data_IF_659538839963
#
_entry.id   IF_659538839963
#
_cell.length_a   1.000
_cell.length_b   1.000
_cell.length_c   1.000
_cell.angle_alpha   90.00
_cell.angle_beta   90.00
_cell.angle_gamma   90.00
#
_symmetry.space_group_name_H-M   'P 1'
#
loop_
_entity.id
_entity.type
_entity.pdbx_description
1 polymer ?
#
# COMPACT_ATOMS: atom_id res chain seq x y z
N UNK A 1 77.86 -7.99 15.55
CA UNK A 1 76.39 -7.75 15.58
C UNK A 1 75.85 -8.41 16.52
N UNK A 2 75.08 -8.42 17.40
CA UNK A 2 74.74 -9.36 18.44
C UNK A 2 73.51 -10.42 17.93
N UNK A 3 73.01 -11.24 18.28
CA UNK A 3 72.44 -12.53 17.75
C UNK A 3 71.35 -12.29 18.04
N UNK A 4 70.42 -10.75 18.08
CA UNK A 4 68.77 -10.89 18.97
C UNK A 4 68.30 -11.21 17.67
N UNK A 5 68.63 -11.33 16.39
CA UNK A 5 67.36 -11.80 15.55
C UNK A 5 67.40 -13.69 15.23
N UNK A 6 68.19 -14.18 15.54
CA UNK A 6 68.18 -15.84 15.48
C UNK A 6 67.65 -16.27 16.14
N UNK A 7 67.04 -15.46 17.59
CA UNK A 7 66.23 -16.15 18.24
C UNK A 7 64.18 -15.57 18.28
N UNK A 8 63.47 -16.08 17.78
CA UNK A 8 61.90 -15.60 17.98
C UNK A 8 61.58 -15.47 19.62
N UNK A 9 61.60 -14.28 19.53
CA UNK A 9 60.85 -13.28 20.99
C UNK A 9 59.77 -13.78 20.91
N UNK A 10 58.88 -14.18 22.20
CA UNK A 10 57.58 -14.08 22.24
C UNK A 10 56.89 -13.15 21.92
N UNK A 11 55.60 -13.25 20.93
CA UNK A 11 54.65 -11.94 21.23
C UNK A 11 53.79 -12.31 22.18
N UNK A 12 53.42 -10.76 22.92
CA UNK A 12 52.90 -10.70 23.79
C UNK A 12 51.28 -10.41 23.50
N UNK A 13 50.01 -10.94 23.82
CA UNK A 13 48.85 -10.74 23.49
C UNK A 13 48.31 -9.52 24.36
N UNK A 14 47.51 -8.57 24.07
CA UNK A 14 46.81 -7.79 24.85
C UNK A 14 45.42 -8.26 25.87
N UNK A 15 45.07 -8.18 26.33
CA UNK A 15 43.84 -8.18 27.45
C UNK A 15 42.63 -8.30 27.02
N UNK A 16 41.33 -8.72 27.73
CA UNK A 16 40.50 -8.32 26.87
C UNK A 16 39.66 -7.27 28.06
N UNK A 17 38.49 -6.66 27.72
CA UNK A 17 37.81 -6.13 28.83
C UNK A 17 37.10 -7.02 29.81
N UNK A 18 37.13 -6.77 30.92
CA UNK A 18 35.81 -7.77 32.54
C UNK A 18 34.88 -7.66 31.93
N UNK A 19 34.35 -9.12 31.73
CA UNK A 19 33.38 -9.11 31.26
C UNK A 19 31.55 -8.61 31.98
N UNK A 20 32.05 -8.33 33.32
CA UNK A 20 30.75 -7.70 34.08
C UNK A 20 30.72 -6.03 33.71
N UNK A 21 31.99 -5.66 32.73
CA UNK A 21 31.92 -4.28 32.24
C UNK A 21 31.90 -4.34 30.32
N UNK A 22 31.40 -5.08 30.14
CA UNK A 22 31.36 -5.17 28.74
C UNK A 22 30.27 -4.45 28.45
N UNK A 23 29.39 -3.79 29.24
CA UNK A 23 28.40 -2.87 28.56
C UNK A 23 28.70 -1.59 28.62
N UNK A 24 30.17 -1.15 28.75
CA UNK A 24 31.06 0.51 28.62
C UNK A 24 31.65 -0.37 27.30
N UNK A 25 31.92 -1.05 26.71
CA UNK A 25 32.44 -1.02 25.47
C UNK A 25 34.24 -1.70 26.16
N UNK A 26 34.94 -1.47 24.83
CA UNK A 26 36.62 -1.81 24.57
C UNK A 26 37.19 -1.25 25.76
N UNK A 27 37.82 -2.08 26.27
CA UNK A 27 38.87 -1.23 27.17
C UNK A 27 40.49 -1.20 26.73
N UNK A 28 40.03 0.43 26.82
CA UNK A 28 41.15 1.42 25.45
C UNK A 28 42.19 1.03 26.29
N UNK A 29 43.56 0.47 25.38
CA UNK A 29 45.03 1.01 25.93
C UNK A 29 45.54 2.19 25.80
N UNK A 30 46.67 2.35 25.66
CA UNK A 30 48.24 3.13 25.59
C UNK A 30 48.10 3.55 24.09
N UNK A 31 47.82 2.71 22.90
CA UNK A 31 47.50 2.73 21.33
C UNK A 31 46.47 3.63 21.09
N UNK A 32 45.70 3.31 21.85
CA UNK A 32 44.15 3.88 21.75
C UNK A 32 44.08 5.30 22.36
N UNK A 33 44.58 5.46 23.78
CA UNK A 33 44.44 6.55 24.40
C UNK A 33 45.50 7.72 23.46
N UNK A 34 46.61 7.41 22.96
CA UNK A 34 47.62 8.22 22.12
C UNK A 34 47.01 8.58 21.15
N UNK A 35 46.24 7.68 20.32
CA UNK A 35 45.19 8.05 19.27
C UNK A 35 44.06 9.14 19.73
N UNK A 36 43.51 9.11 20.36
CA UNK A 36 42.25 9.98 21.31
C UNK A 36 43.08 10.96 21.60
N UNK A 37 44.48 11.30 22.31
CA UNK A 37 44.68 12.31 22.74
C UNK A 37 45.02 13.80 21.35
N UNK A 38 46.19 13.09 20.50
CA UNK A 38 46.40 13.52 19.41
C UNK A 38 44.93 14.00 18.58
N UNK A 39 44.14 13.33 18.46
CA UNK A 39 42.70 13.93 18.03
C UNK A 39 42.17 15.06 18.26
N UNK A 40 41.86 14.76 20.17
CA UNK A 40 41.52 16.09 20.94
C UNK A 40 42.68 17.41 20.64
N UNK A 41 43.41 16.67 20.70
CA UNK A 41 44.61 18.31 20.73
C UNK A 41 44.68 18.72 19.47
N UNK A 42 44.38 17.90 18.09
CA UNK A 42 44.27 18.23 16.67
C UNK A 42 42.88 19.48 16.69
N UNK A 43 41.55 18.87 17.43
CA UNK A 43 40.64 19.59 17.23
C UNK A 43 41.06 20.92 18.25
N UNK A 44 41.28 20.88 18.91
CA UNK A 44 41.72 22.05 20.45
C UNK A 44 42.71 22.98 19.52
N UNK A 45 43.65 22.63 19.23
CA UNK A 45 44.38 23.37 17.79
C UNK A 45 43.86 24.33 17.10
N UNK A 46 43.02 23.60 15.94
CA UNK A 46 41.62 23.79 15.01
C UNK A 46 41.19 25.02 15.87
N UNK A 47 40.55 24.39 17.00
CA UNK A 47 39.51 25.84 17.46
C UNK A 47 40.35 26.88 17.74
N UNK A 48 41.26 26.85 18.40
CA UNK A 48 42.50 28.06 18.58
C UNK A 48 42.43 29.06 17.74
N UNK A 49 42.62 28.23 16.50
CA UNK A 49 43.49 28.96 15.34
C UNK A 49 42.14 29.83 14.49
N UNK A 50 40.51 28.73 14.68
CA UNK A 50 39.50 29.25 14.29
C UNK A 50 39.11 30.66 15.39
N UNK A 51 39.45 30.68 16.76
CA UNK A 51 39.33 31.95 17.69
C UNK A 51 40.29 33.17 17.40
N UNK A 52 41.52 33.06 17.43
CA UNK A 52 42.01 33.96 16.60
C UNK A 52 41.75 34.85 15.04
N UNK A 53 41.38 33.99 14.15
CA UNK A 53 40.75 34.48 13.38
C UNK A 53 39.63 35.17 13.25
N UNK A 54 38.69 34.74 14.38
CA UNK A 54 37.68 35.47 14.42
C UNK A 54 37.86 36.96 15.49
N UNK A 55 38.94 37.01 15.94
CA UNK A 55 39.24 38.24 17.12
C UNK A 55 40.20 38.87 16.34
N UNK A 56 40.74 38.51 15.59
CA UNK A 56 41.44 39.64 14.18
C UNK A 56 40.73 40.10 12.94
N UNK A 57 39.75 39.41 13.08
CA UNK A 57 38.11 39.92 12.26
C UNK A 57 38.14 41.45 11.57
N UNK A 58 38.40 41.83 10.62
CA UNK A 58 38.07 43.20 9.98
C UNK A 58 36.58 43.47 9.42
N UNK A 59 35.93 44.55 10.63
CA UNK A 59 34.02 44.23 10.76
C UNK A 59 33.70 45.11 8.95
N UNK A 60 34.81 45.36 8.57
CA UNK A 60 34.75 46.23 6.98
C UNK A 60 35.09 45.39 5.71
N UNK A 61 35.67 44.17 6.25
CA UNK A 61 36.07 43.43 5.36
C UNK A 61 34.81 43.05 4.03
N UNK A 62 35.29 43.03 3.12
CA UNK A 62 34.25 43.05 1.58
C UNK A 62 35.09 41.75 0.63
N UNK A 63 34.14 40.81 -0.19
CA UNK A 63 34.94 39.79 -0.77
C UNK A 63 33.20 39.87 -1.87
N UNK A 64 33.73 39.58 -2.96
CA UNK A 64 32.95 39.51 -4.24
C UNK A 64 31.99 38.54 -3.94
N UNK A 65 32.34 37.34 -2.93
CA UNK A 65 31.59 35.99 -2.36
C UNK A 65 30.45 36.54 -1.89
N UNK A 66 30.39 37.09 -0.86
CA UNK A 66 29.19 37.97 -0.31
C UNK A 66 28.22 38.35 -1.58
N UNK A 67 28.06 38.64 -2.46
CA UNK A 67 27.16 38.86 -3.05
C UNK A 67 26.00 38.01 -3.50
N UNK A 68 27.08 36.49 -3.27
CA UNK A 68 25.93 35.06 -3.55
C UNK A 68 25.61 34.40 -2.34
N UNK A 69 26.51 34.56 -1.54
CA UNK A 69 26.25 33.79 -0.57
C UNK A 69 25.45 34.28 1.13
N UNK A 70 24.36 33.70 1.28
CA UNK A 70 23.63 34.50 2.34
C UNK A 70 23.82 33.90 3.59
N UNK A 71 24.21 34.60 4.97
CA UNK A 71 24.47 34.25 6.20
C UNK A 71 23.06 34.64 6.48
N UNK A 72 22.52 33.56 7.98
CA UNK A 72 21.38 33.53 8.63
C UNK A 72 21.60 33.10 10.34
N UNK A 73 21.44 34.51 10.95
CA UNK A 73 22.15 34.59 12.44
C UNK A 73 23.13 34.14 12.56
N UNK A 74 24.19 34.30 11.68
CA UNK A 74 25.63 34.09 11.99
C UNK A 74 26.23 32.98 11.31
N UNK A 75 24.80 32.05 10.72
CA UNK A 75 25.58 30.92 10.13
C UNK A 75 25.79 31.33 8.21
N UNK A 76 26.30 30.34 7.67
CA UNK A 76 26.23 30.69 6.10
C UNK A 76 25.51 29.53 5.65
N UNK A 77 23.99 29.75 5.10
CA UNK A 77 23.38 28.96 4.23
C UNK A 77 24.24 28.64 3.08
N UNK A 78 24.76 27.62 2.73
CA UNK A 78 24.83 26.55 1.35
C UNK A 78 23.23 26.66 1.01
N UNK A 79 23.52 27.34 0.13
CA UNK A 79 22.07 26.53 -0.95
C UNK A 79 22.07 25.40 -1.00
N UNK A 80 21.36 24.39 -1.39
CA UNK A 80 20.60 23.25 -2.11
C UNK A 80 20.75 23.89 -3.52
N UNK A 81 21.33 22.88 -4.82
CA UNK A 81 20.58 23.79 -6.36
C UNK A 81 19.02 23.16 -6.38
N UNK A 82 18.63 23.92 -6.17
CA UNK A 82 16.83 23.53 -6.18
C UNK A 82 16.71 25.23 -6.45
N UNK A 83 16.98 25.46 -8.15
CA UNK A 83 16.90 26.60 -8.52
C UNK A 83 15.31 27.07 -8.70
N UNK A 84 14.58 27.84 -8.88
CA UNK A 84 13.13 28.29 -9.15
C UNK A 84 12.88 28.31 -10.25
N UNK A 85 12.03 27.35 -11.46
CA UNK A 85 11.84 26.84 -12.28
C UNK A 85 11.03 27.79 -12.89
N UNK A 86 11.50 27.96 -14.18
CA UNK A 86 9.98 29.46 -14.98
C UNK A 86 8.83 28.60 -14.95
N UNK A 87 7.59 29.64 -15.07
CA UNK A 87 6.18 28.69 -15.08
C UNK A 87 6.06 27.93 -16.24
N UNK A 88 6.88 28.19 -17.35
CA UNK A 88 6.58 27.02 -18.38
C UNK A 88 7.10 25.46 -18.75
N UNK A 89 8.21 26.02 -17.95
CA UNK A 89 8.99 24.28 -18.16
C UNK A 89 8.03 24.11 -16.53
N UNK A 90 7.91 24.57 -15.68
CA UNK A 90 6.32 23.84 -14.63
C UNK A 90 5.31 23.15 -15.66
N UNK A 91 4.50 23.97 -16.47
CA UNK A 91 3.73 23.38 -16.98
C UNK A 91 3.91 21.98 -18.40
N UNK A 92 5.34 21.88 -18.34
CA UNK A 92 5.51 20.95 -19.81
C UNK A 92 5.77 19.65 -18.60
N UNK A 93 6.36 19.81 -18.11
CA UNK A 93 6.74 18.77 -16.38
C UNK A 93 5.28 18.11 -16.15
N UNK A 94 4.68 19.07 -15.28
CA UNK A 94 3.02 18.65 -15.07
C UNK A 94 2.47 17.71 -16.47
N UNK A 95 2.45 18.22 -17.51
CA UNK A 95 1.62 17.82 -18.68
C UNK A 95 2.09 16.53 -19.17
N UNK A 96 3.73 16.50 -18.66
CA UNK A 96 4.58 14.80 -18.62
C UNK A 96 3.81 13.87 -18.11
N UNK A 97 3.94 14.54 -16.64
CA UNK A 97 3.94 13.90 -15.18
C UNK A 97 2.33 12.94 -15.64
N UNK A 98 1.28 14.03 -15.98
CA UNK A 98 -0.23 14.05 -16.21
C UNK A 98 -0.43 12.52 -17.50
N UNK A 99 -0.03 12.88 -18.33
CA UNK A 99 0.57 12.09 -19.52
C UNK A 99 0.90 10.58 -18.56
N UNK A 100 2.09 10.20 -18.02
CA UNK A 100 2.78 9.40 -17.54
C UNK A 100 1.09 8.39 -16.61
N UNK A 101 1.32 9.01 -15.60
CA UNK A 101 -0.21 8.67 -14.84
C UNK A 101 -1.13 8.29 -15.73
N UNK A 102 -1.83 8.83 -16.56
CA UNK A 102 -2.90 8.17 -17.41
C UNK A 102 -2.52 7.05 -18.03
N UNK A 103 -1.21 6.88 -18.74
CA UNK A 103 -0.71 5.54 -19.34
C UNK A 103 -0.52 4.19 -18.37
N UNK A 104 0.14 5.13 -17.24
CA UNK A 104 0.15 3.69 -16.02
C UNK A 104 -1.15 3.29 -15.39
N UNK A 105 -1.65 4.14 -15.69
CA UNK A 105 -3.61 3.82 -14.90
C UNK A 105 -4.26 2.84 -15.96
N UNK A 106 -4.27 3.45 -17.09
CA UNK A 106 -4.60 2.85 -18.26
C UNK A 106 -3.81 1.28 -19.13
N UNK A 107 -2.64 0.99 -18.28
CA UNK A 107 -1.96 -0.52 -18.24
C UNK A 107 -2.64 -1.15 -16.59
N UNK A 108 -2.80 -0.29 -15.57
CA UNK A 108 -3.37 -1.10 -14.32
C UNK A 108 -4.51 -1.48 -14.77
N UNK A 109 -5.35 -0.70 -15.19
CA UNK A 109 -7.14 -1.06 -15.50
C UNK A 109 -7.21 -2.39 -16.40
N UNK A 110 -5.96 -2.59 -17.77
CA UNK A 110 -6.14 -3.80 -18.77
C UNK A 110 -5.55 -4.89 -17.59
N UNK A 111 -4.71 -4.84 -16.97
CA UNK A 111 -4.76 -5.84 -15.94
C UNK A 111 -5.56 -6.10 -14.54
N UNK A 112 -6.12 -5.02 -13.75
CA UNK A 112 -7.55 -5.26 -13.45
C UNK A 112 -8.66 -6.47 -14.19
N UNK A 113 -8.83 -5.87 -15.45
CA UNK A 113 -9.79 -5.92 -16.62
C UNK A 113 -9.04 -8.07 -16.86
N UNK A 114 -8.13 -8.18 -16.65
CA UNK A 114 -7.44 -9.54 -17.20
C UNK A 114 -7.74 -10.33 -16.33
N UNK A 115 -7.57 -9.68 -14.53
CA UNK A 115 -7.70 -10.84 -13.71
C UNK A 115 -9.23 -10.52 -13.05
N UNK A 116 -10.07 -10.11 -13.49
CA UNK A 116 -11.69 -10.24 -13.39
C UNK A 116 -11.86 -11.68 -14.49
N UNK A 117 -11.25 -10.98 -15.96
CA UNK A 117 -11.90 -12.01 -16.07
C UNK A 117 -11.47 -13.64 -16.09
N UNK A 118 -9.73 -13.17 -15.61
CA UNK A 118 -9.44 -14.81 -15.14
C UNK A 118 -10.32 -15.34 -14.33
N UNK A 119 -10.69 -14.51 -13.00
CA UNK A 119 -11.62 -15.35 -11.98
C UNK A 119 -12.90 -15.46 -12.16
N UNK A 120 -13.36 -14.68 -13.73
CA UNK A 120 -14.70 -15.02 -13.79
C UNK A 120 -14.63 -16.77 -14.72
N UNK A 121 -13.60 -16.58 -15.73
CA UNK A 121 -13.43 -17.88 -15.76
C UNK A 121 -13.18 -19.46 -15.00
N UNK A 122 -12.66 -18.79 -13.64
CA UNK A 122 -12.75 -19.93 -12.77
C UNK A 122 -14.24 -20.37 -12.80
N UNK A 123 -14.10 -21.73 -12.56
CA UNK A 123 -16.00 -22.48 -12.57
C UNK A 123 -16.76 -22.15 -11.20
N UNK A 124 -15.79 -21.80 -10.03
CA UNK A 124 -16.17 -21.59 -8.60
C UNK A 124 -16.54 -20.20 -8.71
N UNK A 125 -17.27 -19.56 -9.50
CA UNK A 125 -17.86 -18.42 -10.12
C UNK A 125 -18.35 -17.23 -8.38
N UNK A 126 -17.93 -18.07 -6.83
CA UNK A 126 -18.60 -17.02 -5.95
C UNK A 126 -17.54 -17.34 -5.22
N UNK A 127 -16.72 -16.58 -4.14
CA UNK A 127 -15.72 -17.17 -3.30
C UNK A 127 -17.09 -17.54 -2.30
N UNK A 128 -16.45 -18.42 -1.61
CA UNK A 128 -17.41 -19.33 -1.10
C UNK A 128 -17.22 -17.96 0.44
N UNK A 129 -18.14 -18.04 1.57
CA UNK A 129 -18.41 -17.05 2.57
C UNK A 129 -17.05 -17.76 3.64
N UNK A 130 -16.39 -18.96 3.67
CA UNK A 130 -15.18 -19.48 4.08
C UNK A 130 -13.99 -18.63 3.84
N UNK A 131 -13.72 -18.37 2.25
CA UNK A 131 -12.72 -17.70 1.70
C UNK A 131 -12.75 -16.19 2.14
N UNK A 132 -14.23 -15.48 2.36
CA UNK A 132 -14.42 -14.30 2.72
C UNK A 132 -13.73 -14.09 4.10
N UNK A 133 -13.72 -14.67 5.00
CA UNK A 133 -12.94 -15.02 6.30
C UNK A 133 -11.79 -15.01 6.63
N UNK A 134 -10.96 -15.71 5.79
CA UNK A 134 -9.69 -15.84 5.14
C UNK A 134 -9.04 -14.64 4.96
N UNK A 135 -9.90 -13.36 4.48
CA UNK A 135 -9.12 -12.45 4.13
C UNK A 135 -9.32 -11.38 4.73
N UNK A 136 -7.89 -10.44 4.61
CA UNK A 136 -8.17 -9.22 5.70
C UNK A 136 -9.14 -8.31 5.11
N UNK A 137 -9.84 -7.72 6.33
CA UNK A 137 -11.19 -7.02 6.46
C UNK A 137 -11.12 -5.79 5.54
N UNK A 138 -9.91 -4.85 5.56
CA UNK A 138 -9.38 -3.93 4.71
C UNK A 138 -9.19 -4.16 3.02
N UNK A 139 -9.18 -5.95 2.24
CA UNK A 139 -9.82 -6.19 1.90
C UNK A 139 -10.58 -6.72 0.92
N UNK A 140 -11.77 -7.04 2.14
CA UNK A 140 -12.94 -7.22 1.98
C UNK A 140 -13.85 -5.98 2.15
N UNK A 141 -13.68 -4.98 2.05
CA UNK A 141 -14.01 -3.83 2.34
C UNK A 141 -13.69 -3.03 0.73
N UNK A 142 -12.60 -2.82 0.41
CA UNK A 142 -12.24 -2.65 -0.91
C UNK A 142 -13.03 -2.95 -2.15
N UNK A 143 -13.25 -4.01 -1.90
CA UNK A 143 -13.93 -5.46 -3.27
C UNK A 143 -15.18 -5.02 -2.88
N UNK A 144 -15.99 -4.58 -1.85
CA UNK A 144 -17.18 -4.29 -1.34
C UNK A 144 -17.76 -3.12 -2.26
N UNK A 145 -16.56 -1.69 -2.01
CA UNK A 145 -16.91 -1.05 -2.38
C UNK A 145 -16.27 -0.68 -3.78
N UNK A 146 -15.78 -1.35 -4.48
CA UNK A 146 -15.97 -1.17 -6.17
C UNK A 146 -16.65 -2.05 -6.68
N UNK A 147 -17.47 -2.42 -5.67
CA UNK A 147 -18.86 -3.34 -6.71
C UNK A 147 -18.73 -4.58 -7.23
N UNK A 148 -17.13 -5.43 -6.68
CA UNK A 148 -16.46 -7.05 -7.35
C UNK A 148 -17.31 -7.55 -6.35
N UNK A 149 -17.44 -7.84 -5.03
CA UNK A 149 -18.55 -8.36 -3.99
C UNK A 149 -19.75 -7.51 -3.79
N UNK A 150 -20.74 -8.34 -3.43
CA UNK A 150 -22.41 -7.51 -3.31
C UNK A 150 -22.21 -6.99 -2.11
N UNK A 151 -22.97 -5.91 -1.74
CA UNK A 151 -22.45 -5.39 -0.01
C UNK A 151 -23.34 -6.14 0.54
N UNK A 152 -22.79 -6.07 2.02
CA UNK A 152 -23.20 -6.69 2.66
C UNK A 152 -24.68 -6.03 3.13
N UNK A 153 -25.54 -7.36 3.05
CA UNK A 153 -26.79 -7.04 3.53
C UNK A 153 -26.72 -6.62 5.03
N UNK A 154 -26.67 -6.01 6.11
CA UNK A 154 -26.85 -5.94 7.31
C UNK A 154 -28.38 -6.13 7.38
N UNK A 155 -28.90 -7.56 7.94
CA UNK A 155 -30.00 -8.37 8.28
C UNK A 155 -30.98 -6.80 9.25
N UNK A 156 -31.18 -6.07 9.10
CA UNK A 156 -31.93 -5.57 10.02
C UNK A 156 -33.05 -6.40 10.02
N UNK A 157 -33.50 -6.55 10.42
CA UNK A 157 -35.39 -7.79 10.72
C UNK A 157 -36.15 -6.68 10.84
N UNK A 158 -36.91 -6.50 9.34
CA UNK A 158 -37.55 -5.85 8.60
C UNK A 158 -38.32 -6.40 7.95
N UNK A 159 -39.56 -6.74 8.83
CA UNK A 159 -40.67 -7.43 7.76
C UNK A 159 -41.00 -6.22 6.47
N UNK A 160 -40.26 -6.53 5.18
CA UNK A 160 -40.89 -6.35 3.97
C UNK A 160 -39.56 -6.14 3.14
N UNK A 161 -39.76 -6.75 2.28
CA UNK A 161 -39.36 -6.31 0.92
C UNK A 161 -37.19 -6.74 0.82
N UNK A 162 -36.63 -7.97 1.24
CA UNK A 162 -35.54 -8.17 0.57
C UNK A 162 -35.50 -7.73 -0.79
N UNK A 163 -34.03 -7.37 -0.79
CA UNK A 163 -33.83 -7.53 -1.85
C UNK A 163 -33.63 -8.62 -2.89
N UNK A 164 -34.36 -8.41 -4.55
CA UNK A 164 -34.52 -9.84 -4.43
C UNK A 164 -32.80 -10.41 -5.23
N UNK A 165 -32.22 -11.27 -4.61
CA UNK A 165 -31.55 -12.16 -5.06
C UNK A 165 -31.84 -12.73 -6.22
N UNK A 166 -31.30 -12.24 -7.62
CA UNK A 166 -31.73 -13.29 -8.56
C UNK A 166 -31.41 -14.57 -8.69
N UNK A 167 -32.33 -15.29 -8.49
CA UNK A 167 -32.08 -16.98 -8.00
C UNK A 167 -31.09 -17.17 -9.80
N UNK A 168 -30.02 -17.90 -8.63
CA UNK A 168 -28.75 -18.62 -10.04
C UNK A 168 -29.19 -19.15 -10.48
N UNK A 169 -29.80 -19.97 -10.03
CA UNK A 169 -30.72 -21.28 -11.31
C UNK A 169 -32.23 -21.78 -10.83
N UNK A 170 -32.71 -21.37 -12.12
CA UNK A 170 -34.45 -21.39 -12.26
C UNK A 170 -34.50 -22.63 -13.24
N UNK A 171 -35.23 -23.30 -12.47
CA UNK A 171 -35.41 -25.32 -13.04
C UNK A 171 -37.23 -24.76 -13.48
N UNK A 172 -37.56 -24.46 -14.09
CA UNK A 172 -38.91 -24.20 -14.99
C UNK A 172 -39.39 -25.65 -14.90
N UNK A 173 -40.47 -26.10 -14.22
CA UNK A 173 -41.56 -27.46 -14.44
C UNK A 173 -43.31 -27.31 -14.60
N UNK A 174 -43.80 -27.99 -15.00
CA UNK A 174 -44.91 -27.58 -15.75
C UNK A 174 -46.13 -28.12 -15.07
N UNK A 175 -46.01 -29.03 -13.99
CA UNK A 175 -46.71 -29.60 -13.17
C UNK A 175 -46.24 -29.49 -11.73
N UNK A 176 -46.99 -29.54 -10.56
CA UNK A 176 -46.85 -29.10 -9.27
C UNK A 176 -46.49 -30.34 -8.37
N UNK A 177 -46.75 -31.77 -9.01
CA UNK A 177 -46.02 -32.21 -8.50
C UNK A 177 -44.88 -32.97 -8.98
N UNK A 178 -44.55 -32.24 -10.06
CA UNK A 178 -43.32 -32.83 -10.55
C UNK A 178 -42.49 -31.41 -9.59
N UNK A 179 -43.02 -30.16 -9.47
CA UNK A 179 -42.23 -29.10 -8.60
C UNK A 179 -42.01 -30.23 -7.41
N UNK A 180 -42.83 -30.54 -6.98
CA UNK A 180 -42.67 -31.14 -4.94
C UNK A 180 -41.57 -32.70 -5.30
N UNK A 181 -41.34 -33.28 -6.58
CA UNK A 181 -40.54 -34.11 -6.39
C UNK A 181 -39.28 -33.80 -6.98
N UNK A 182 -39.15 -32.43 -7.96
CA UNK A 182 -37.77 -32.21 -7.81
C UNK A 182 -37.51 -30.89 -6.37
N UNK A 183 -38.57 -30.89 -5.57
CA UNK A 183 -37.90 -30.25 -3.93
C UNK A 183 -37.61 -31.36 -3.08
N UNK A 184 -38.38 -32.56 -3.52
CA UNK A 184 -37.87 -34.05 -2.27
C UNK A 184 -36.64 -34.29 -2.67
N UNK A 185 -36.20 -34.80 -4.48
CA UNK A 185 -35.29 -35.21 -4.86
C UNK A 185 -33.91 -34.95 -4.74
N UNK A 186 -34.05 -33.36 -4.23
CA UNK A 186 -33.08 -32.25 -4.96
C UNK A 186 -31.91 -32.81 -2.89
N UNK A 187 -32.96 -32.68 -1.60
CA UNK A 187 -32.59 -33.04 -0.66
C UNK A 187 -32.12 -34.85 -0.70
N UNK A 188 -32.65 -35.66 -1.26
CA UNK A 188 -32.05 -37.17 -1.18
C UNK A 188 -31.42 -37.12 -2.37
N UNK A 189 -30.66 -36.52 -3.28
CA UNK A 189 -29.30 -36.28 -4.20
C UNK A 189 -28.04 -35.83 -3.70
N UNK A 190 -28.53 -34.71 -2.69
CA UNK A 190 -27.29 -34.17 -1.73
C UNK A 190 -26.98 -35.58 -1.08
N UNK A 191 -27.53 -36.16 -0.43
CA UNK A 191 -26.83 -37.38 0.60
C UNK A 191 -26.40 -38.33 -0.62
N UNK A 192 -26.62 -38.55 -2.08
CA UNK A 192 -26.06 -40.06 -2.94
C UNK A 192 -25.63 -39.30 -3.88
N UNK A 193 -25.01 -37.53 -3.82
CA UNK A 193 -24.16 -37.51 -4.92
C UNK A 193 -22.94 -37.07 -4.98
N UNK A 194 -22.33 -38.05 -3.20
CA UNK A 194 -21.38 -37.59 -2.83
C UNK A 194 -20.04 -38.39 -3.54
N UNK A 195 -20.10 -39.62 -4.38
CA UNK A 195 -19.36 -40.09 -5.03
C UNK A 195 -19.73 -40.84 -6.45
N UNK A 196 -19.88 -40.01 -6.96
CA UNK A 196 -19.32 -39.71 -8.24
C UNK A 196 -18.56 -38.84 -9.63
N UNK A 197 -17.54 -39.08 -9.40
CA UNK A 197 -16.91 -38.18 -10.40
C UNK A 197 -16.26 -38.91 -11.26
N UNK A 198 -17.61 -38.79 -12.16
CA UNK A 198 -16.90 -39.41 -14.05
C UNK A 198 -15.51 -38.98 -14.14
N UNK A 199 -14.84 -39.77 -13.38
CA UNK A 199 -13.34 -39.53 -14.67
C UNK A 199 -12.80 -39.52 -16.15
N UNK A 200 -13.14 -37.88 -15.96
CA UNK A 200 -12.89 -37.82 -17.48
C UNK A 200 -11.05 -37.97 -17.49
N UNK A 201 -10.47 -38.97 -18.15
CA UNK A 201 -9.32 -39.00 -18.68
C UNK A 201 -8.43 -38.39 -19.70
N UNK A 202 -8.27 -37.23 -19.31
CA UNK A 202 -7.58 -36.64 -20.38
C UNK A 202 -5.87 -36.13 -19.56
N UNK A 203 -4.63 -37.03 -19.95
CA UNK A 203 -3.54 -36.64 -20.04
C UNK A 203 -2.71 -37.17 -19.27
N UNK A 204 -1.93 -38.06 -19.88
CA UNK A 204 -0.69 -38.47 -19.65
C UNK A 204 0.22 -38.13 -18.35
N UNK A 205 0.19 -39.23 -17.43
CA UNK A 205 1.43 -39.39 -17.22
C UNK A 205 2.06 -40.78 -17.41
N UNK A 206 3.50 -41.21 -18.05
CA UNK A 206 3.85 -42.31 -18.87
C UNK A 206 4.77 -42.61 -17.31
N UNK A 207 4.84 -43.57 -16.19
CA UNK A 207 5.44 -44.04 -15.21
C UNK A 207 4.99 -45.98 -15.64
N UNK A 208 6.08 -46.34 -16.26
CA UNK A 208 6.02 -47.73 -16.06
C UNK A 208 6.85 -48.47 -14.96
N UNK A 209 6.34 -49.31 -14.31
CA UNK A 209 6.70 -50.37 -13.61
C UNK A 209 5.67 -50.62 -12.80
N UNK A 210 5.30 -52.35 -12.62
CA UNK A 210 3.73 -52.73 -11.93
C UNK A 210 3.90 -53.24 -10.36
N UNK A 211 2.87 -53.81 -10.08
CA UNK A 211 2.66 -54.82 -9.27
C UNK A 211 0.95 -54.27 -8.64
N UNK A 212 0.77 -56.01 -8.75
CA UNK A 212 -1.12 -56.10 -8.89
C UNK A 212 -1.54 -56.55 -7.02
N UNK A 213 -1.26 -55.30 -6.68
CA UNK A 213 -1.62 -55.83 -5.26
C UNK A 213 -3.19 -54.51 -5.36
N UNK A 214 -3.83 -55.10 -4.83
CA UNK A 214 -5.06 -54.18 -4.30
C UNK A 214 -4.54 -53.41 -3.34
N UNK A 215 -4.48 -51.93 -3.79
CA UNK A 215 -4.00 -51.16 -2.34
C UNK A 215 -5.27 -50.54 -2.16
N UNK A 216 -5.57 -51.10 -0.64
CA UNK A 216 -6.92 -50.53 0.41
C UNK A 216 -6.68 -49.36 0.90
N UNK A 217 -5.33 -48.59 0.49
CA UNK A 217 -5.25 -47.25 0.75
C UNK A 217 -5.17 -46.38 -0.84
N UNK A 218 -5.97 -46.53 -1.71
CA UNK A 218 -5.66 -46.17 -2.68
C UNK A 218 -7.12 -44.85 -2.61
N UNK A 219 -7.98 -45.49 -2.38
CA UNK A 219 -9.12 -43.76 -1.81
C UNK A 219 -9.01 -42.93 -0.85
N UNK A 220 -7.74 -43.19 -0.14
CA UNK A 220 -7.16 -42.83 0.74
C UNK A 220 -6.56 -41.71 0.44
N UNK A 221 -5.72 -41.95 -0.71
CA UNK A 221 -4.94 -41.11 -1.34
C UNK A 221 -5.49 -40.01 -2.15
N UNK A 222 -6.59 -40.86 -2.80
CA UNK A 222 -7.20 -40.25 -3.85
C UNK A 222 -7.77 -39.00 -3.28
N UNK A 223 -8.65 -39.19 -2.13
CA UNK A 223 -9.19 -37.81 -1.22
C UNK A 223 -8.03 -36.90 -0.75
N UNK A 224 -6.70 -37.43 -0.65
CA UNK A 224 -5.69 -36.49 0.06
C UNK A 224 -5.43 -35.76 -1.73
N UNK A 225 -5.08 -36.14 -2.81
CA UNK A 225 -4.71 -35.55 -3.66
C UNK A 225 -5.74 -34.45 -3.67
N UNK A 226 -7.15 -34.87 -3.58
CA UNK A 226 -8.26 -33.89 -4.02
C UNK A 226 -8.55 -32.72 -3.83
N UNK A 227 -8.16 -33.34 -1.93
CA UNK A 227 -7.89 -32.38 -0.82
C UNK A 227 -6.88 -31.13 -1.25
N UNK A 228 -5.86 -31.69 -1.89
CA UNK A 228 -4.64 -30.87 -2.08
C UNK A 228 -5.04 -29.86 -3.22
N UNK A 229 -5.42 -31.04 -4.21
CA UNK A 229 -6.11 -29.56 -5.15
C UNK A 229 -7.08 -28.44 -5.21
N UNK A 230 -8.05 -28.81 -3.72
CA UNK A 230 -8.89 -27.58 -3.46
C UNK A 230 -8.35 -26.84 -2.60
N UNK A 231 -7.09 -27.35 -1.60
CA UNK A 231 -6.89 -26.35 -1.14
C UNK A 231 -5.58 -25.21 -2.01
N UNK A 232 -5.00 -25.70 -3.07
CA UNK A 232 -3.97 -24.71 -3.75
C UNK A 232 -5.48 -24.22 -4.80
N UNK A 233 -6.23 -24.49 -5.29
CA UNK A 233 -7.33 -23.86 -6.23
C UNK A 233 -7.98 -22.27 -4.83
N UNK A 234 -8.28 -22.70 -3.49
CA UNK A 234 -8.69 -21.53 -2.81
C UNK A 234 -7.28 -21.14 -3.06
N UNK A 235 -5.71 -21.26 -2.71
CA UNK A 235 -4.78 -20.10 -2.57
C UNK A 235 -4.66 -19.51 -3.73
N UNK A 236 -4.78 -20.08 -4.68
CA UNK A 236 -4.98 -19.24 -6.16
C UNK A 236 -6.11 -17.89 -5.82
N UNK A 237 -7.13 -18.48 -5.20
CA UNK A 237 -8.36 -17.27 -5.81
C UNK A 237 -8.57 -16.53 -5.16
N UNK A 238 -7.85 -16.89 -3.60
CA UNK A 238 -6.90 -16.07 -2.48
C UNK A 238 -5.67 -14.49 -3.03
N UNK A 239 -5.00 -15.38 -3.85
CA UNK A 239 -3.99 -14.68 -4.37
C UNK A 239 -4.69 -13.52 -5.22
N UNK A 240 -5.54 -14.23 -6.04
CA UNK A 240 -6.24 -12.82 -6.98
C UNK A 240 -6.84 -11.95 -6.60
N UNK A 241 -7.94 -12.28 -5.60
CA UNK A 241 -8.39 -11.30 -4.65
C UNK A 241 -7.69 -10.35 -3.97
N UNK A 242 -6.25 -10.85 -3.20
CA UNK A 242 -5.55 -10.02 -2.74
C UNK A 242 -5.11 -8.66 -3.86
N UNK A 243 -4.29 -9.69 -5.31
CA UNK A 243 -3.97 -8.63 -6.38
C UNK A 243 -4.99 -7.81 -6.65
N UNK A 244 -6.35 -8.22 -6.74
CA UNK A 244 -7.10 -7.60 -7.51
C UNK A 244 -7.60 -6.05 -6.51
N UNK A 245 -7.62 -5.94 -5.31
CA UNK A 245 -8.01 -5.12 -4.53
C UNK A 245 -6.55 -4.41 -3.88
N UNK A 246 -5.56 -4.53 -4.39
CA UNK A 246 -4.37 -4.05 -4.34
C UNK A 246 -3.94 -3.15 -5.85
N UNK A 247 -4.51 -3.67 -6.17
CA UNK A 247 -5.08 -3.13 -7.72
C UNK A 247 -5.74 -1.63 -8.15
N UNK A 248 -7.33 -2.44 -7.25
CA UNK A 248 -8.63 -1.36 -7.01
C UNK A 248 -7.85 -0.06 -6.23
N UNK A 249 -6.71 -0.13 -5.22
CA UNK A 249 -6.54 1.03 -4.21
C UNK A 249 -5.84 1.59 -5.30
N UNK A 250 -5.17 1.06 -6.12
CA UNK A 250 -3.87 1.67 -6.87
C UNK A 250 -4.66 2.38 -8.24
N UNK A 251 -5.47 1.78 -8.37
CA UNK A 251 -6.26 3.03 -9.40
C UNK A 251 -7.28 3.90 -8.87
N UNK A 252 -7.89 3.87 -7.80
CA UNK A 252 -8.28 4.83 -6.89
C UNK A 252 -7.36 5.80 -6.67
N UNK A 253 -5.79 5.34 -6.05
CA UNK A 253 -5.11 6.48 -5.79
C UNK A 253 -4.35 7.29 -6.76
N UNK A 254 -4.16 6.62 -8.17
CA UNK A 254 -4.14 7.18 -9.58
C UNK A 254 -5.12 8.13 -10.35
N UNK A 255 -6.03 7.69 -9.93
CA UNK A 255 -7.29 8.41 -10.51
C UNK A 255 -7.71 9.86 -9.30
N UNK A 256 -7.34 9.81 -7.86
CA UNK A 256 -6.77 11.35 -7.44
C UNK A 256 -5.77 12.18 -7.86
N UNK A 257 -4.73 11.55 -8.09
CA UNK A 257 -3.28 12.00 -7.97
C UNK A 257 -3.51 12.47 -9.98
N UNK A 258 -4.31 11.96 -10.92
CA UNK A 258 -4.75 12.44 -11.71
C UNK A 258 -5.21 13.57 -12.03
N UNK A 259 -6.66 13.63 -11.18
CA UNK A 259 -7.55 14.96 -11.05
C UNK A 259 -6.44 16.06 -10.34
N UNK A 260 -5.98 15.67 -9.68
CA UNK A 260 -4.71 16.26 -8.86
C UNK A 260 -3.93 17.75 -10.16
N UNK A 261 -3.58 16.51 -10.61
CA UNK A 261 -2.62 17.22 -11.85
C UNK A 261 -3.13 17.74 -12.50
N UNK A 262 -4.69 17.42 -12.92
CA UNK A 262 -5.48 18.02 -14.01
C UNK A 262 -5.97 19.61 -13.24
N UNK A 263 -6.28 19.50 -12.39
CA UNK A 263 -6.79 20.46 -11.23
C UNK A 263 -5.29 21.40 -11.61
N UNK A 264 -4.12 21.33 -10.98
CA UNK A 264 -2.94 21.79 -10.92
C UNK A 264 -2.66 22.55 -12.68
N UNK A 265 -2.74 21.78 -13.66
CA UNK A 265 -2.58 22.68 -14.89
C UNK A 265 -3.83 23.26 -14.95
N UNK A 266 -4.91 23.48 -15.01
CA UNK A 266 -6.19 24.48 -14.61
C UNK A 266 -5.79 25.84 -13.91
N UNK A 267 -5.09 25.46 -13.21
CA UNK A 267 -4.56 26.47 -11.83
C UNK A 267 -3.49 26.99 -12.74
N UNK A 268 -2.77 26.93 -13.55
CA UNK A 268 -1.48 27.23 -14.40
C UNK A 268 -2.12 27.72 -15.88
N UNK A 269 -3.14 27.56 -16.20
CA UNK A 269 -3.94 28.42 -17.68
C UNK A 269 -4.45 30.10 -16.50
N UNK A 270 -4.48 30.68 -17.60
CA UNK A 270 -4.81 32.20 -17.36
C UNK A 270 -6.14 32.01 -17.12
N UNK A 271 -6.64 33.07 -16.48
CA UNK A 271 -8.31 33.55 -16.02
C UNK A 271 -8.48 34.12 -14.63
N UNK A 272 -9.12 34.90 -13.81
CA UNK A 272 -9.56 34.87 -12.68
C UNK A 272 -10.54 33.67 -11.95
N UNK A 273 -9.78 33.70 -10.60
CA UNK A 273 -10.18 32.28 -10.12
C UNK A 273 -10.50 32.26 -8.50
N UNK A 274 -11.26 31.84 -8.13
CA UNK A 274 -11.65 32.03 -6.56
C UNK A 274 -11.92 30.84 -5.96
N UNK A 275 -10.84 30.72 -4.78
CA UNK A 275 -10.66 29.30 -3.75
C UNK A 275 -12.15 29.02 -3.20
N UNK A 276 -12.82 28.05 -3.09
CA UNK A 276 -14.16 27.78 -2.94
C UNK A 276 -13.23 26.84 -1.64
N UNK A 277 -14.32 27.09 -0.34
CA UNK A 277 -13.75 26.35 0.73
C UNK A 277 -14.41 24.85 0.80
N UNK A 278 -14.11 23.39 0.50
CA UNK A 278 -14.69 22.41 -0.43
C UNK A 278 -15.70 22.28 0.95
N UNK A 279 -16.44 21.43 -0.11
CA UNK A 279 -18.02 20.61 0.57
C UNK A 279 -17.63 19.74 1.70
N UNK A 280 -17.37 20.35 2.83
CA UNK A 280 -17.00 19.68 4.22
C UNK A 280 -18.50 19.36 4.61
N UNK A 281 -18.55 17.90 4.76
CA UNK A 281 -19.65 16.83 4.92
C UNK A 281 -20.82 17.91 6.05
N UNK A 282 -21.93 18.29 5.97
CA UNK A 282 -22.60 18.34 7.12
C UNK A 282 -23.41 17.80 7.97
N UNK A 283 -23.16 17.70 8.86
CA UNK A 283 -23.61 16.55 9.81
C UNK A 283 -24.61 16.88 10.16
N UNK A 284 -25.86 16.82 9.37
CA UNK A 284 -27.60 16.81 10.32
C UNK A 284 -27.39 15.99 12.00
N UNK A 285 -26.80 16.82 12.79
CA UNK A 285 -26.96 16.34 13.98
C UNK A 285 -28.48 16.65 14.46
N UNK A 286 -28.96 15.36 14.11
CA UNK A 286 -30.64 15.29 14.77
C UNK A 286 -30.65 14.67 16.10
N UNK A 287 -29.97 15.48 16.73
CA UNK A 287 -29.70 15.57 18.39
C UNK A 287 -30.37 16.66 19.22
N UNK A 288 -31.70 16.37 19.60
CA UNK A 288 -32.42 17.47 20.33
C UNK A 288 -31.65 17.76 21.58
N UNK A 289 -30.64 18.41 21.71
CA UNK A 289 -30.00 18.88 22.73
C UNK A 289 -30.55 20.58 22.83
N UNK A 290 -30.85 21.29 23.95
CA UNK A 290 -30.59 22.51 23.43
C UNK A 290 -30.00 23.52 24.00
N UNK A 291 -29.00 24.03 23.31
CA UNK A 291 -27.70 24.61 23.57
C UNK A 291 -28.06 25.52 22.65
N UNK A 292 -28.01 26.98 23.35
CA UNK A 292 -27.70 28.43 22.75
C UNK A 292 -27.45 28.85 21.42
N UNK A 293 -28.42 28.88 20.36
CA UNK A 293 -28.26 28.90 18.89
C UNK A 293 -27.92 30.49 18.82
N UNK A 294 -26.52 30.59 19.24
CA UNK A 294 -25.90 32.11 18.55
C UNK A 294 -26.22 31.89 16.80
N UNK A 295 -27.00 32.38 16.25
CA UNK A 295 -26.80 32.58 14.91
C UNK A 295 -25.35 33.20 13.97
N UNK A 296 -25.43 31.84 13.30
CA UNK A 296 -23.99 32.27 12.28
C UNK A 296 -22.55 31.85 12.73
N UNK A 297 -22.08 30.36 13.86
CA UNK A 297 -21.54 30.29 14.14
C UNK A 297 -21.53 28.77 13.65
N UNK A 298 -21.39 28.30 12.24
CA UNK A 298 -21.43 26.72 11.44
C UNK A 298 -20.00 26.33 12.65
N UNK A 299 -20.37 25.66 12.92
CA UNK A 299 -19.23 24.56 13.62
C UNK A 299 -18.49 23.89 12.33
N UNK A 300 -17.57 23.61 12.43
CA UNK A 300 -16.92 22.82 11.35
C UNK A 300 -16.10 21.70 11.44
N UNK A 301 -16.71 20.65 11.14
CA UNK A 301 -15.96 19.22 11.78
C UNK A 301 -14.83 19.38 11.09
N UNK A 302 -13.63 18.69 11.92
CA UNK A 302 -12.18 18.12 11.19
C UNK A 302 -12.40 17.40 10.40
N UNK A 303 -11.65 17.57 9.77
CA UNK A 303 -11.37 16.55 8.54
C UNK A 303 -10.66 15.08 8.81
N UNK A 304 -11.16 14.30 9.39
CA UNK A 304 -11.05 12.78 9.40
C UNK A 304 -11.26 12.09 8.49
N UNK A 305 -10.32 11.04 8.06
CA UNK A 305 -10.18 9.85 7.76
C UNK A 305 -10.52 9.92 6.10
N UNK A 306 -10.52 10.87 5.55
CA UNK A 306 -10.57 10.83 4.23
C UNK A 306 -9.87 10.90 3.28
N UNK A 307 -9.27 9.85 2.79
CA UNK A 307 -8.26 9.73 1.69
C UNK A 307 -7.80 10.96 1.11
N UNK A 308 -8.78 11.45 0.43
CA UNK A 308 -8.74 12.46 -0.44
C UNK A 308 -9.86 13.20 -0.51
N UNK A 309 -9.88 14.47 -0.62
CA UNK A 309 -10.28 15.38 -0.51
C UNK A 309 -10.21 16.52 -1.58
N UNK A 310 -10.84 16.47 -2.42
CA UNK A 310 -11.29 17.41 -3.53
C UNK A 310 -10.79 18.82 -3.51
N UNK A 311 -9.87 19.80 -3.69
CA UNK A 311 -9.85 21.34 -3.82
C UNK A 311 -10.86 21.79 -4.90
N UNK A 312 -12.09 22.30 -4.41
CA UNK A 312 -12.52 23.22 -5.69
C UNK A 312 -12.50 24.49 -6.08
N UNK A 313 -11.41 25.28 -6.84
CA UNK A 313 -11.88 26.55 -7.41
C UNK A 313 -13.39 26.76 -8.28
N UNK A 314 -13.63 28.01 -8.24
CA UNK A 314 -14.30 28.58 -9.29
C UNK A 314 -14.19 29.82 -9.69
N UNK A 315 -13.97 29.81 -11.11
CA UNK A 315 -13.67 30.42 -12.21
C UNK A 315 -14.50 31.73 -12.52
N UNK A 316 -13.66 32.67 -12.95
CA UNK A 316 -15.31 34.30 -13.13
C UNK A 316 -15.57 33.50 -14.27
N UNK A 317 -16.52 34.15 -14.32
CA UNK A 317 -17.54 33.47 -15.81
C UNK A 317 -17.48 35.17 -16.57
N UNK A 318 -16.26 34.52 -17.70
CA UNK A 318 -15.54 35.33 -18.48
C UNK A 318 -15.55 34.15 -19.64
N UNK A 319 -15.97 34.61 -20.83
CA UNK A 319 -15.50 34.28 -22.18
C UNK A 319 -13.85 34.41 -22.49
N UNK A 320 -13.24 33.35 -22.78
CA UNK A 320 -11.92 33.12 -23.04
C UNK A 320 -11.65 33.85 -24.94
N UNK A 321 -11.34 34.97 -24.85
CA UNK A 321 -11.04 35.81 -26.23
C UNK A 321 -10.22 34.54 -27.17
#
# INVERSE_FOLDING_TARGET
MPLRNSLHRRQHKERSQLAHRSKIGLLEKHKDYVQRARDYRSKRDRLRTLRAKVETRNKDEFYFGMNKKKTRGGIALAERETEAMGEEMVKVLKSQDEGYLRTARSKGRKRIDAIRAEMTAMIDLVPITEDLDNLDEGVVETLRETGVLPLATTSRKGKGKGSQVNPRHIVFVNDEDAANRYAGSSKARLAESQDEWMSNEDGSDLDEDGDQGEDEFAAARAQKREAKRIANTQKNRLALLNELSARLKRDTALRHAIRELEMQRHLMAPGARTKIRGPERVENDDSDEEVDKKRGKIKFAKQGDVDYAPRVYKWRSERKR
#
